data_IF_915895092955
#
_entry.id   IF_915895092955
#
_cell.length_a   1.000
_cell.length_b   1.000
_cell.length_c   1.000
_cell.angle_alpha   90.00
_cell.angle_beta   90.00
_cell.angle_gamma   90.00
#
_symmetry.space_group_name_H-M   'P 1'
#
loop_
_entity.id
_entity.type
_entity.pdbx_description
1 polymer ?
#
# COMPACT_ATOMS: atom_id res chain seq x y z
N UNK A 1 28.04 -12.47 -12.04
CA UNK A 1 27.72 -10.95 -11.41
C UNK A 1 25.48 -11.16 -11.88
N UNK A 2 25.08 -10.86 -10.42
CA UNK A 2 23.56 -10.73 -10.86
C UNK A 2 23.43 -9.21 -11.60
N UNK A 3 22.39 -9.18 -12.93
CA UNK A 3 22.78 -8.06 -13.42
C UNK A 3 21.79 -7.10 -12.70
N UNK A 4 22.44 -5.98 -12.74
CA UNK A 4 21.72 -5.04 -11.94
C UNK A 4 20.19 -4.41 -12.37
N UNK A 5 19.45 -4.29 -10.88
CA UNK A 5 17.84 -4.46 -11.53
C UNK A 5 17.77 -2.68 -11.75
N UNK A 6 17.46 -2.39 -12.67
CA UNK A 6 16.98 -0.58 -12.93
C UNK A 6 15.63 -0.71 -12.37
N UNK A 7 16.05 0.00 -12.22
CA UNK A 7 14.19 1.31 -11.07
C UNK A 7 14.09 1.93 -11.81
N UNK A 8 12.95 2.50 -12.28
CA UNK A 8 12.32 2.99 -13.50
C UNK A 8 11.37 4.42 -13.02
N UNK A 9 11.73 5.12 -12.61
CA UNK A 9 10.90 6.44 -11.77
C UNK A 9 10.73 6.00 -10.32
N UNK A 10 11.84 6.24 -9.70
CA UNK A 10 12.13 6.01 -8.19
C UNK A 10 11.51 7.77 -7.95
N UNK A 11 10.14 7.58 -7.38
CA UNK A 11 9.12 8.61 -6.87
C UNK A 11 10.40 8.93 -5.52
N UNK A 12 11.17 10.40 -5.48
CA UNK A 12 12.27 10.82 -4.57
C UNK A 12 11.29 11.17 -3.46
N UNK A 13 10.57 10.10 -2.44
CA UNK A 13 9.90 10.19 -1.78
C UNK A 13 11.10 10.10 0.11
N UNK A 14 11.56 11.11 -0.09
CA UNK A 14 12.42 11.40 1.28
C UNK A 14 11.29 11.69 2.50
N UNK A 15 11.06 10.66 3.01
CA UNK A 15 9.69 10.41 4.53
C UNK A 15 9.84 9.09 4.66
N UNK A 16 8.22 9.09 5.41
CA UNK A 16 8.17 7.64 5.69
C UNK A 16 8.23 6.28 4.80
N UNK A 17 9.12 4.83 5.10
CA UNK A 17 9.25 3.85 4.82
C UNK A 17 7.60 3.13 4.40
N UNK A 18 6.82 3.44 5.24
CA UNK A 18 5.69 2.71 4.54
C UNK A 18 5.34 3.29 3.46
N UNK A 19 5.23 3.97 2.79
CA UNK A 19 4.88 4.51 1.68
C UNK A 19 5.60 3.84 0.57
N UNK A 20 6.80 3.39 0.58
CA UNK A 20 7.18 2.38 -0.58
C UNK A 20 6.40 0.87 -0.97
N UNK A 21 5.71 0.86 0.55
CA UNK A 21 4.82 -0.73 -0.10
C UNK A 21 3.57 0.04 -0.98
N UNK A 22 3.24 0.76 -0.88
CA UNK A 22 1.84 1.11 -1.48
C UNK A 22 1.74 1.12 -3.01
N UNK A 23 2.63 1.28 -3.78
CA UNK A 23 2.50 1.00 -5.04
C UNK A 23 2.20 -0.42 -5.51
N UNK A 24 3.29 -1.98 -4.35
CA UNK A 24 3.00 -2.86 -4.96
C UNK A 24 1.23 -3.48 -4.29
N UNK A 25 0.97 -2.84 -3.32
CA UNK A 25 -0.08 -3.20 -2.77
C UNK A 25 -1.25 -2.74 -4.00
N UNK A 26 -1.64 -1.46 -4.08
CA UNK A 26 -2.12 -0.83 -5.04
C UNK A 26 -1.67 -1.86 -6.26
N UNK A 27 -1.01 -2.71 -7.02
CA UNK A 27 -1.16 -3.38 -8.32
C UNK A 27 -1.64 -4.45 -8.12
N UNK A 28 -1.81 -4.77 -6.88
CA UNK A 28 -2.48 -6.55 -6.69
C UNK A 28 -4.00 -5.93 -6.00
N UNK A 29 -4.86 -5.66 -6.56
CA UNK A 29 -5.93 -4.98 -6.59
C UNK A 29 -6.96 -6.32 -5.72
N UNK A 30 -6.77 -7.35 -6.24
CA UNK A 30 -7.50 -8.90 -5.97
C UNK A 30 -7.51 -9.31 -4.56
N UNK A 31 -6.09 -8.90 -3.85
CA UNK A 31 -5.66 -9.42 -2.55
C UNK A 31 -6.05 -8.02 -1.55
N UNK A 32 -5.65 -6.59 -2.25
CA UNK A 32 -6.22 -5.56 -1.84
C UNK A 32 -7.64 -5.64 -1.37
N UNK A 33 -8.79 -6.08 -2.41
CA UNK A 33 -9.99 -5.86 -1.98
C UNK A 33 -10.85 -7.14 -0.97
N UNK A 34 -9.89 -8.40 -1.01
CA UNK A 34 -10.51 -9.24 -0.69
C UNK A 34 -9.85 -9.49 1.12
N UNK A 35 -9.03 -8.91 0.99
CA UNK A 35 -8.87 -8.71 2.84
C UNK A 35 -7.63 -7.32 2.88
N UNK A 36 -8.01 -5.98 3.33
CA UNK A 36 -6.95 -5.39 2.56
C UNK A 36 -6.39 -4.92 4.52
N UNK A 37 -7.36 -4.66 5.39
CA UNK A 37 -6.30 -5.15 6.90
C UNK A 37 -5.39 -6.55 6.89
N UNK A 38 -5.61 -7.32 6.80
CA UNK A 38 -4.80 -8.62 6.71
C UNK A 38 -3.43 -8.33 5.62
N UNK A 39 -3.52 -7.44 4.70
CA UNK A 39 -2.70 -7.48 3.51
C UNK A 39 -1.80 -6.42 4.07
N UNK A 40 -2.58 -5.44 4.57
CA UNK A 40 -1.27 -4.22 5.31
C UNK A 40 -0.66 -5.21 6.75
N UNK A 41 -0.97 -6.18 7.45
CA UNK A 41 -0.23 -6.71 8.54
C UNK A 41 0.61 -7.47 8.06
N UNK A 42 0.07 -8.35 6.99
CA UNK A 42 1.33 -8.97 6.44
C UNK A 42 2.45 -8.31 5.71
N UNK A 43 2.29 -7.30 4.71
CA UNK A 43 3.56 -6.32 4.19
C UNK A 43 4.06 -5.69 5.28
N UNK A 44 3.95 -5.20 6.41
CA UNK A 44 4.27 -4.93 7.69
C UNK A 44 5.37 -6.07 7.94
N UNK A 45 5.04 -7.20 8.47
CA UNK A 45 5.84 -8.07 8.88
C UNK A 45 6.76 -8.64 7.66
N UNK A 46 6.82 -8.51 6.60
CA UNK A 46 7.41 -8.98 5.46
C UNK A 46 9.06 -7.62 5.37
N UNK A 47 7.93 -6.78 5.40
CA UNK A 47 9.40 -5.88 5.24
C UNK A 47 9.67 -4.82 6.90
N UNK A 48 9.42 -5.47 8.01
CA UNK A 48 9.62 -4.83 8.93
C UNK A 48 9.43 -3.72 9.45
N UNK A 49 7.89 -3.32 9.24
CA UNK A 49 7.51 -1.53 8.99
C UNK A 49 6.35 -1.80 10.31
N UNK A 50 6.27 -1.05 10.59
CA UNK A 50 4.90 -0.28 11.55
C UNK A 50 3.47 -0.64 10.63
N UNK A 51 3.00 -1.83 11.42
CA UNK A 51 1.67 -2.08 10.88
C UNK A 51 0.88 -0.87 10.66
N UNK A 52 0.09 -0.11 11.79
CA UNK A 52 -0.33 0.75 12.12
C UNK A 52 -0.20 2.11 10.93
N UNK A 53 1.16 2.19 10.94
CA UNK A 53 1.23 3.36 9.65
C UNK A 53 1.20 2.81 8.19
N UNK A 54 1.31 1.51 8.02
CA UNK A 54 1.87 1.36 6.72
C UNK A 54 0.11 1.29 6.52
N UNK A 55 -0.98 0.47 7.25
CA UNK A 55 -2.54 0.63 7.11
C UNK A 55 -3.29 2.19 7.05
N UNK A 56 -2.39 3.21 7.75
CA UNK A 56 -3.07 4.81 7.72
C UNK A 56 -2.50 5.58 6.47
N UNK A 57 -1.33 4.57 5.69
CA UNK A 57 -1.15 5.07 4.23
C UNK A 57 -1.70 4.30 3.09
N UNK A 58 -2.35 2.49 3.66
CA UNK A 58 -2.81 2.54 2.39
C UNK A 58 -4.37 2.81 2.66
N UNK A 59 -5.39 3.31 3.81
CA UNK A 59 -6.34 4.14 3.63
C UNK A 59 -6.17 5.81 2.63
N UNK A 60 -5.39 6.10 3.15
CA UNK A 60 -5.04 7.55 2.55
C UNK A 60 -4.82 7.25 0.83
N UNK A 61 -4.34 6.28 0.70
CA UNK A 61 -3.66 5.77 -0.67
C UNK A 61 -5.08 5.55 -1.44
N UNK A 62 -5.97 4.38 -0.47
CA UNK A 62 -7.22 3.90 -1.07
C UNK A 62 -8.18 5.31 -1.76
N UNK A 63 -8.09 6.29 -0.51
CA UNK A 63 -8.80 7.43 -0.65
C UNK A 63 -8.73 8.49 -2.20
N UNK A 64 -7.26 8.30 -2.23
CA UNK A 64 -6.84 9.23 -3.21
C UNK A 64 -7.63 8.76 -4.75
N UNK A 65 -7.13 7.36 -4.38
CA UNK A 65 -7.29 6.47 -5.91
C UNK A 65 -8.85 6.30 -6.10
N UNK A 66 -9.90 5.97 -5.37
CA UNK A 66 -10.84 5.60 -5.47
C UNK A 66 -11.47 6.43 -6.56
N UNK A 67 -11.09 7.54 -7.16
CA UNK A 67 -12.00 8.64 -7.96
C UNK A 67 -11.98 7.99 -9.53
N UNK A 68 -10.62 7.38 -9.41
CA UNK A 68 -10.20 6.28 -10.57
C UNK A 68 -10.35 5.02 -10.07
N UNK A 69 -10.76 4.59 -9.50
CA UNK A 69 -10.21 3.06 -9.10
C UNK A 69 -11.96 2.74 -8.07
N UNK A 70 -12.87 2.50 -8.57
CA UNK A 70 -14.22 2.65 -7.54
C UNK A 70 -13.68 1.30 -6.77
N UNK A 71 -13.58 0.26 -6.99
CA UNK A 71 -13.10 -0.83 -5.62
C UNK A 71 -12.34 -0.38 -4.75
N UNK A 72 -11.54 0.62 -4.75
CA UNK A 72 -10.42 1.12 -3.71
C UNK A 72 -11.47 1.48 -2.58
N UNK A 73 -13.11 2.29 -2.94
CA UNK A 73 -13.61 2.89 -2.13
C UNK A 73 -14.01 2.01 -1.16
N UNK A 74 -14.20 0.58 -1.41
CA UNK A 74 -14.58 -0.36 -0.02
C UNK A 74 -13.48 -0.96 1.12
N UNK A 75 -12.29 -0.60 -0.26
CA UNK A 75 -10.89 -1.12 1.06
C UNK A 75 -10.58 0.12 1.70
N UNK A 76 -11.40 1.58 1.78
CA UNK A 76 -10.81 2.80 2.12
C UNK A 76 -11.75 2.47 3.40
N UNK A 77 -13.24 2.39 3.08
CA UNK A 77 -14.12 2.04 4.67
C UNK A 77 -13.39 0.91 5.31
N UNK A 78 -13.02 -0.25 5.09
CA UNK A 78 -12.49 -1.25 6.06
C UNK A 78 -11.23 -0.70 6.40
N UNK A 79 -10.51 0.04 5.76
CA UNK A 79 -9.27 1.00 6.75
C UNK A 79 -9.16 2.20 7.48
N UNK A 80 -10.36 2.51 7.24
CA UNK A 80 -10.72 3.93 7.79
C UNK A 80 -10.26 3.52 9.04
N UNK A 81 -9.57 4.68 9.92
CA UNK A 81 -9.22 4.68 11.59
C UNK A 81 -9.95 4.70 12.39
N UNK A 82 -10.54 4.06 13.73
CA UNK A 82 -11.82 4.55 14.43
C UNK A 82 -11.65 5.78 15.22
#
# INVERSE_FOLDING_TARGET
MPTPRLVIDPKPYVGDPTYDALQHMLNHDDRLTADPAGFAERMAGLLDLDPERLRLWLFARCVQESPARPALRDAAVALAPA
#
